data_IF_611341050356
#
_entry.id   IF_611341050356
#
_cell.length_a   1.000
_cell.length_b   1.000
_cell.length_c   1.000
_cell.angle_alpha   90.00
_cell.angle_beta   90.00
_cell.angle_gamma   90.00
#
_symmetry.space_group_name_H-M   'P 1'
#
loop_
_entity.id
_entity.type
_entity.pdbx_description
1 polymer ?
#
# COMPACT_ATOMS: atom_id res chain seq x y z
N UNK A 1 -10.41 18.21 -0.72
CA UNK A 1 -10.53 16.82 -0.31
C UNK A 1 -9.51 15.80 0.66
N UNK A 2 -8.61 15.46 -0.63
CA UNK A 2 -7.53 15.10 0.06
C UNK A 2 -6.24 16.42 0.75
N UNK A 3 -6.85 16.94 1.89
CA UNK A 3 -6.24 18.39 2.80
C UNK A 3 -4.68 17.77 3.54
N UNK A 4 -3.70 18.41 3.36
CA UNK A 4 -2.91 18.22 4.12
C UNK A 4 -3.02 19.02 5.63
N UNK A 5 -3.14 18.59 6.50
CA UNK A 5 -3.26 19.14 7.70
C UNK A 5 -2.49 18.58 9.08
N UNK A 6 -1.90 19.31 9.98
CA UNK A 6 -1.35 19.12 10.97
C UNK A 6 -1.18 17.76 11.51
N UNK A 7 -2.52 17.07 11.88
CA UNK A 7 -3.17 16.28 12.28
C UNK A 7 -2.85 14.76 11.09
N UNK A 8 -2.64 14.93 10.31
CA UNK A 8 -2.16 14.18 8.91
C UNK A 8 -0.51 13.95 8.91
N UNK A 9 0.01 14.72 9.13
CA UNK A 9 1.15 14.71 8.97
C UNK A 9 1.77 14.66 10.23
N UNK A 10 1.45 14.91 11.44
CA UNK A 10 1.88 13.85 12.49
C UNK A 10 1.56 12.26 12.48
N UNK A 11 0.50 12.20 12.34
CA UNK A 11 0.24 10.74 11.71
C UNK A 11 1.04 9.61 10.55
N UNK A 12 2.01 10.40 9.94
CA UNK A 12 2.71 10.26 8.65
C UNK A 12 4.15 10.32 9.41
N UNK A 13 4.82 11.00 10.05
CA UNK A 13 5.85 11.51 11.09
C UNK A 13 5.91 10.07 11.58
N UNK A 14 5.08 9.82 12.68
CA UNK A 14 4.91 8.77 13.89
C UNK A 14 4.71 7.41 13.59
N UNK A 15 4.02 7.09 12.18
CA UNK A 15 4.65 6.06 11.33
C UNK A 15 6.08 6.02 10.53
N UNK A 16 6.45 6.85 10.50
CA UNK A 16 7.79 7.10 9.85
C UNK A 16 8.86 6.64 11.06
N UNK A 17 8.57 7.13 11.96
CA UNK A 17 9.42 6.65 13.20
C UNK A 17 9.22 5.25 13.80
N UNK A 18 7.98 4.88 13.33
CA UNK A 18 7.84 3.59 14.02
C UNK A 18 8.67 2.51 12.97
N UNK A 19 8.11 3.19 11.89
CA UNK A 19 9.22 2.01 10.55
C UNK A 19 10.71 1.93 10.85
N UNK A 20 11.43 3.25 11.65
CA UNK A 20 12.62 3.64 11.56
C UNK A 20 12.99 2.48 12.41
N UNK A 21 12.23 1.73 13.28
CA UNK A 21 12.54 0.64 14.28
C UNK A 21 13.35 -0.72 13.56
N UNK A 22 14.18 -0.97 14.17
CA UNK A 22 14.88 -2.27 13.65
C UNK A 22 13.50 -3.62 13.03
N UNK A 23 13.17 -3.81 13.84
CA UNK A 23 12.01 -5.01 14.32
C UNK A 23 10.14 -4.45 13.89
N UNK A 24 10.21 -3.41 13.09
CA UNK A 24 8.93 -3.14 12.64
C UNK A 24 9.02 -2.28 11.12
N UNK A 25 8.65 -2.92 9.90
CA UNK A 25 8.41 -3.57 8.10
C UNK A 25 7.11 -3.03 8.33
N UNK A 26 5.98 -2.57 8.79
CA UNK A 26 4.37 -2.32 8.67
C UNK A 26 4.37 -1.61 9.71
N UNK A 27 3.33 -0.88 9.74
CA UNK A 27 2.52 0.52 10.51
C UNK A 27 1.13 0.27 10.03
N UNK A 28 -0.05 0.62 10.83
CA UNK A 28 -1.36 1.31 10.24
C UNK A 28 -1.65 2.83 11.10
N UNK A 29 -2.39 2.86 10.47
CA UNK A 29 -3.28 4.36 11.09
C UNK A 29 -4.09 4.93 10.90
N UNK A 30 -5.78 5.46 11.52
CA UNK A 30 -6.54 6.49 10.73
C UNK A 30 -6.19 7.21 10.16
N UNK A 31 -6.11 7.50 8.39
CA UNK A 31 -6.08 8.63 8.04
C UNK A 31 -6.91 8.95 7.00
N UNK A 32 -7.64 8.46 6.69
CA UNK A 32 -8.93 9.04 5.64
C UNK A 32 -10.22 8.97 6.36
N UNK A 33 -11.05 10.24 5.81
CA UNK A 33 -12.29 10.46 6.23
C UNK A 33 -13.10 9.63 5.50
N UNK A 34 -14.35 9.45 5.76
CA UNK A 34 -15.46 8.69 4.77
C UNK A 34 -15.68 9.27 3.55
N UNK A 35 -15.36 10.47 3.61
CA UNK A 35 -15.63 11.65 1.73
C UNK A 35 -14.53 10.95 1.37
N UNK A 36 -13.42 10.95 1.78
CA UNK A 36 -12.16 10.67 0.69
C UNK A 36 -12.27 9.15 0.51
N UNK A 37 -12.42 7.93 1.22
CA UNK A 37 -12.81 7.12 0.89
C UNK A 37 -14.25 6.60 -0.04
N UNK A 38 -14.89 6.98 0.30
CA UNK A 38 -16.69 7.23 -0.91
C UNK A 38 -16.15 7.62 -2.23
N UNK A 39 -14.78 8.95 -2.27
CA UNK A 39 -14.38 9.48 -3.60
C UNK A 39 -13.62 8.15 -4.40
N UNK A 40 -12.64 7.95 -3.59
CA UNK A 40 -11.77 6.67 -4.45
C UNK A 40 -12.54 5.16 -4.34
N UNK A 41 -13.37 4.72 -3.70
CA UNK A 41 -14.72 4.18 -4.35
C UNK A 41 -15.36 4.30 -5.56
N UNK A 42 -15.81 5.15 -5.76
CA UNK A 42 -16.11 6.16 -7.05
C UNK A 42 -15.32 6.17 -7.65
N UNK A 43 -14.62 6.53 -8.11
CA UNK A 43 -12.75 6.20 -9.06
C UNK A 43 -12.84 4.67 -8.74
N UNK A 44 -12.81 3.83 -8.32
CA UNK A 44 -12.84 2.45 -8.68
C UNK A 44 -13.99 1.85 -9.18
N UNK A 45 -14.88 2.45 -9.04
CA UNK A 45 -16.39 1.82 -10.24
C UNK A 45 -16.21 2.53 -11.81
N UNK A 46 -15.23 3.55 -12.23
CA UNK A 46 -15.06 3.57 -13.73
C UNK A 46 -13.69 3.42 -13.91
N UNK A 47 -13.27 2.29 -13.26
CA UNK A 47 -11.73 1.71 -13.93
C UNK A 47 -12.32 0.17 -14.44
N UNK A 48 -11.60 -0.38 -15.50
CA UNK A 48 -12.00 -1.39 -15.98
C UNK A 48 -10.75 -2.16 -15.01
N UNK A 49 -11.16 -3.45 -14.61
CA UNK A 49 -10.34 -4.57 -13.91
C UNK A 49 -10.63 -6.04 -14.66
N UNK A 50 -9.17 -6.37 -14.63
CA UNK A 50 -8.65 -7.93 -15.04
C UNK A 50 -9.05 -8.92 -13.69
N UNK A 51 -8.81 -10.38 -14.15
CA UNK A 51 -8.61 -11.59 -13.67
C UNK A 51 -6.95 -11.39 -13.50
N UNK A 52 -6.32 -11.15 -12.18
CA UNK A 52 -5.03 -11.47 -12.12
C UNK A 52 -4.30 -13.07 -12.68
N UNK A 53 -2.86 -13.19 -12.56
CA UNK A 53 -2.37 -14.45 -13.02
C UNK A 53 -3.31 -15.20 -11.82
N UNK A 54 -3.52 -16.26 -12.00
CA UNK A 54 -3.50 -17.31 -10.64
C UNK A 54 -2.29 -17.75 -9.85
N UNK A 55 -1.18 -17.31 -10.41
CA UNK A 55 0.20 -18.17 -10.04
C UNK A 55 1.33 -16.63 -10.58
N UNK A 56 1.86 -16.38 -9.63
CA UNK A 56 3.33 -15.28 -10.90
C UNK A 56 3.99 -16.06 -11.12
N UNK A 57 5.12 -15.60 -12.01
CA UNK A 57 6.39 -16.00 -11.66
C UNK A 57 6.99 -16.59 -10.58
N UNK A 58 7.00 -16.16 -9.27
CA UNK A 58 7.71 -16.38 -8.53
C UNK A 58 6.90 -17.10 -7.54
N UNK A 59 6.24 -17.91 -8.40
CA UNK A 59 4.92 -19.11 -7.04
C UNK A 59 3.73 -18.34 -6.12
N UNK A 60 3.68 -17.03 -6.20
CA UNK A 60 2.56 -16.28 -5.13
C UNK A 60 0.72 -15.79 -5.81
N UNK A 61 0.35 -17.18 -5.26
CA UNK A 61 -1.36 -17.46 -5.71
C UNK A 61 -1.63 -16.08 -5.48
N UNK A 62 -2.45 -15.78 -6.54
CA UNK A 62 -3.26 -14.80 -6.48
C UNK A 62 -5.15 -14.85 -6.75
N UNK A 63 -5.39 -14.68 -6.10
CA UNK A 63 -7.43 -14.71 -6.61
C UNK A 63 -8.24 -13.50 -6.24
N UNK A 64 -7.91 -12.46 -7.34
CA UNK A 64 -8.48 -11.32 -7.37
C UNK A 64 -8.85 -10.17 -9.06
N UNK A 65 -9.59 -9.60 -9.04
CA UNK A 65 -9.33 -8.53 -10.08
C UNK A 65 -8.64 -7.15 -9.76
N UNK A 66 -7.70 -7.22 -10.86
CA UNK A 66 -6.97 -5.71 -10.72
C UNK A 66 -7.05 -5.02 -12.19
N UNK A 67 -6.60 -3.32 -11.90
CA UNK A 67 -6.53 -2.72 -12.61
C UNK A 67 -5.08 -2.16 -12.07
N UNK A 68 -3.76 -2.41 -13.50
CA UNK A 68 -2.55 -2.15 -13.48
C UNK A 68 -2.17 -2.06 -14.23
N UNK A 69 -1.15 -0.99 -14.86
CA UNK A 69 -1.48 0.03 -13.92
C UNK A 69 -2.61 0.97 -13.95
N UNK A 70 -2.91 1.63 -12.82
CA UNK A 70 -4.17 2.21 -12.59
C UNK A 70 -4.50 3.62 -13.41
N UNK A 71 -5.48 3.87 -13.49
CA UNK A 71 -4.93 5.49 -14.17
C UNK A 71 -4.65 6.79 -13.23
N UNK A 72 -4.04 7.36 -13.32
CA UNK A 72 -3.80 8.84 -12.55
C UNK A 72 -4.77 9.82 -12.47
N UNK A 73 -5.76 9.69 -12.52
CA UNK A 73 -6.79 10.60 -12.68
C UNK A 73 -7.77 10.99 -11.71
N UNK A 74 -8.99 11.52 -11.49
CA UNK A 74 -9.69 12.02 -10.51
C UNK A 74 -9.74 11.87 -9.18
N UNK A 75 -10.02 11.30 -8.35
CA UNK A 75 -9.86 11.08 -6.81
C UNK A 75 -8.64 10.50 -6.89
N UNK A 76 -8.32 9.38 -7.37
CA UNK A 76 -7.01 8.86 -7.69
C UNK A 76 -5.67 10.51 -7.93
N UNK A 77 -5.19 10.91 -8.96
CA UNK A 77 -4.51 12.00 -9.13
C UNK A 77 -4.46 12.62 -7.74
N UNK A 78 -5.39 13.25 -7.08
CA UNK A 78 -5.46 14.43 -5.98
C UNK A 78 -4.87 13.00 -4.85
N UNK A 79 -5.18 11.97 -4.19
CA UNK A 79 -4.45 11.29 -3.56
C UNK A 79 -3.19 11.03 -3.71
N UNK A 80 -2.55 10.91 -4.80
CA UNK A 80 -1.33 10.85 -5.15
C UNK A 80 -0.28 11.94 -5.18
N UNK A 81 -1.06 13.56 -5.52
CA UNK A 81 -0.89 14.55 -5.11
C UNK A 81 -0.83 14.95 -3.51
N UNK A 82 -1.39 14.32 -2.98
CA UNK A 82 -1.37 14.59 -1.48
C UNK A 82 -0.26 13.82 -0.99
N UNK A 83 -0.02 12.64 -1.50
CA UNK A 83 1.07 12.20 -0.50
C UNK A 83 2.09 12.20 -0.97
N UNK A 84 2.63 12.70 -2.52
CA UNK A 84 3.60 13.10 -2.73
C UNK A 84 4.00 14.45 -2.45
N UNK A 85 2.83 15.87 -2.16
CA UNK A 85 3.30 16.94 -1.18
C UNK A 85 3.40 16.46 0.01
N UNK A 86 2.44 15.52 0.96
CA UNK A 86 2.85 15.40 2.09
C UNK A 86 4.20 14.74 2.63
N UNK A 87 4.95 14.13 1.69
CA UNK A 87 6.18 13.30 1.78
C UNK A 87 7.44 14.21 1.16
N UNK A 88 6.90 15.37 0.55
CA UNK A 88 8.03 16.47 0.51
C UNK A 88 8.17 17.83 1.16
N UNK A 89 7.38 17.35 2.36
CA UNK A 89 7.35 18.20 3.72
C UNK A 89 9.19 18.02 4.47
N UNK A 90 9.34 19.40 4.91
CA UNK A 90 11.22 19.21 5.19
C UNK A 90 11.25 18.14 6.75
N UNK A 91 9.83 18.15 6.94
CA UNK A 91 10.06 17.24 8.33
C UNK A 91 9.74 16.34 8.38
N UNK A 92 9.36 15.37 7.05
CA UNK A 92 9.19 13.97 6.17
C UNK A 92 10.18 13.94 5.45
N UNK A 93 10.85 14.75 4.97
CA UNK A 93 11.63 14.30 3.54
C UNK A 93 12.80 13.96 4.02
N UNK A 94 13.73 14.21 5.20
CA UNK A 94 14.64 13.31 6.35
C UNK A 94 14.61 12.11 5.96
N UNK A 95 13.58 11.41 6.37
CA UNK A 95 13.60 9.97 6.08
C UNK A 95 13.90 9.13 5.21
N UNK A 96 14.21 10.03 3.99
CA UNK A 96 14.57 9.51 2.44
C UNK A 96 15.54 10.41 1.88
N UNK A 97 16.35 9.12 1.23
CA UNK A 97 17.67 9.65 0.43
C UNK A 97 17.03 10.49 -1.00
N UNK A 98 15.82 10.82 -0.61
CA UNK A 98 15.82 11.52 -2.55
C UNK A 98 13.69 11.72 -2.28
N UNK A 99 13.84 12.40 -3.03
CA UNK A 99 12.02 12.50 -2.95
C UNK A 99 11.09 11.67 -3.32
N UNK A 100 10.09 11.50 -2.67
CA UNK A 100 9.41 10.67 -2.66
C UNK A 100 8.26 10.61 -3.94
N UNK A 101 8.17 9.70 -4.90
CA UNK A 101 7.12 9.58 -5.87
C UNK A 101 6.08 8.83 -6.29
N UNK A 102 4.75 8.77 -5.88
CA UNK A 102 4.42 6.98 -6.08
C UNK A 102 3.58 7.25 -7.50
N UNK A 103 4.44 6.37 -8.68
CA UNK A 103 4.37 6.37 -9.52
C UNK A 103 3.80 5.47 -10.47
N UNK A 104 3.56 4.35 -9.23
CA UNK A 104 2.91 3.32 -9.73
C UNK A 104 1.80 2.49 -8.78
N UNK A 105 0.70 2.67 -9.68
CA UNK A 105 -0.48 1.94 -8.48
C UNK A 105 -1.35 1.13 -9.28
N UNK A 106 -1.93 0.15 -8.52
CA UNK A 106 -2.47 -0.84 -8.56
C UNK A 106 -4.24 -0.53 -7.59
N UNK A 107 -5.03 -0.96 -8.37
CA UNK A 107 -6.06 -1.20 -7.39
C UNK A 107 -6.90 -2.89 -7.50
N UNK A 108 -6.93 -3.34 -6.42
CA UNK A 108 -6.91 -4.72 -6.15
C UNK A 108 -8.36 -4.95 -6.17
N UNK A 109 -9.40 -5.77 -6.44
CA UNK A 109 -10.60 -6.17 -6.44
C UNK A 109 -10.93 -7.61 -5.92
N UNK A 110 -10.89 -7.98 -4.81
CA UNK A 110 -10.98 -9.39 -3.96
C UNK A 110 -13.04 -9.96 -4.23
N UNK A 111 -13.39 -10.43 -4.70
CA UNK A 111 -14.33 -11.24 -4.38
C UNK A 111 -14.67 -11.76 -2.86
N UNK A 112 -16.04 -11.59 -2.04
CA UNK A 112 -16.42 -12.12 -0.91
C UNK A 112 -16.22 -14.07 -1.43
N UNK A 113 -15.14 -14.67 -0.49
CA UNK A 113 -14.84 -15.94 -0.27
C UNK A 113 -13.29 -16.16 -1.37
N UNK A 114 -12.93 -15.23 -1.87
CA UNK A 114 -11.60 -15.28 -2.76
C UNK A 114 -10.70 -15.78 -1.75
N UNK A 115 -9.77 -16.68 -2.24
CA UNK A 115 -8.74 -17.14 -1.36
C UNK A 115 -7.39 -15.90 -1.26
N UNK A 116 -7.26 -15.12 -1.80
CA UNK A 116 -6.60 -13.58 -1.60
C UNK A 116 -5.58 -13.85 -2.33
N UNK A 117 -4.60 -13.19 -1.67
CA UNK A 117 -3.16 -13.44 -1.88
C UNK A 117 -1.94 -13.87 -1.49
N UNK A 118 -1.55 -15.06 -1.52
CA UNK A 118 -0.59 -15.60 -0.87
C UNK A 118 1.01 -14.66 -0.54
N UNK A 119 1.66 -15.27 0.77
CA UNK A 119 2.52 -14.44 1.42
C UNK A 119 3.31 -14.49 0.21
N UNK A 120 3.93 -13.13 0.05
CA UNK A 120 4.81 -12.64 -0.49
C UNK A 120 5.97 -11.23 -0.10
N UNK A 121 6.55 -11.13 -0.34
CA UNK A 121 7.09 -9.75 -0.76
C UNK A 121 7.08 -9.23 -2.10
N UNK A 122 6.88 -7.46 -1.74
CA UNK A 122 6.96 -6.62 -2.95
C UNK A 122 8.31 -6.36 -3.93
N UNK A 123 8.19 -6.14 -5.26
CA UNK A 123 9.46 -6.16 -5.99
C UNK A 123 10.50 -5.11 -5.77
N UNK A 124 11.55 -5.61 -6.00
CA UNK A 124 12.84 -4.90 -5.38
C UNK A 124 12.69 -3.46 -6.30
N UNK A 125 12.19 -3.41 -6.95
CA UNK A 125 12.40 -2.01 -7.54
C UNK A 125 11.39 -0.74 -7.20
N UNK A 126 10.26 -1.02 -5.80
CA UNK A 126 9.33 -0.59 -5.18
C UNK A 126 10.24 -0.18 -4.01
N UNK A 127 10.69 1.29 -4.04
CA UNK A 127 11.84 1.66 -3.18
C UNK A 127 10.59 2.60 -2.00
N UNK A 128 11.75 2.52 -0.94
CA UNK A 128 11.45 3.17 0.13
C UNK A 128 9.97 3.02 0.99
N UNK A 129 8.81 3.61 0.49
CA UNK A 129 8.02 3.43 0.96
C UNK A 129 6.50 2.11 -0.21
N UNK A 130 6.04 1.40 0.44
CA UNK A 130 4.30 0.72 -0.04
C UNK A 130 3.47 1.47 0.67
N UNK A 131 2.26 1.86 0.46
CA UNK A 131 1.32 2.78 1.07
C UNK A 131 0.34 1.58 0.34
N UNK A 132 -0.66 0.81 1.25
CA UNK A 132 -2.14 0.50 1.17
C UNK A 132 -3.25 0.90 1.53
N UNK A 133 -4.15 1.16 0.81
CA UNK A 133 -5.58 1.89 1.64
C UNK A 133 -6.70 0.42 1.01
N UNK A 134 -6.89 0.13 1.99
CA UNK A 134 -8.10 -0.62 2.04
C UNK A 134 -9.30 0.34 2.05
N UNK A 135 -10.41 0.18 0.71
CA UNK A 135 -11.32 1.23 0.71
C UNK A 135 -13.14 0.68 0.96
N UNK A 136 -13.10 -0.91 1.11
CA UNK A 136 -14.20 -1.20 1.65
C UNK A 136 -13.41 -2.92 1.79
N UNK A 137 -14.58 -3.46 2.48
CA UNK A 137 -14.94 -5.00 2.32
C UNK A 137 -14.29 -5.65 3.86
N UNK A 138 -14.31 -6.77 4.11
CA UNK A 138 -13.13 -6.98 5.30
C UNK A 138 -12.38 -8.87 4.73
N UNK A 139 -11.39 -8.35 5.30
CA UNK A 139 -10.28 -9.45 5.00
C UNK A 139 -9.27 -9.18 6.00
N UNK A 140 -8.31 -10.45 6.04
CA UNK A 140 -6.92 -10.14 7.16
C UNK A 140 -5.79 -10.35 6.17
N UNK A 141 -5.07 -8.70 6.81
CA UNK A 141 -3.80 -8.49 5.57
C UNK A 141 -2.99 -8.53 6.65
N UNK A 142 -2.09 -9.37 6.84
CA UNK A 142 -1.09 -10.26 7.64
C UNK A 142 0.48 -10.00 7.41
N UNK A 143 1.16 -10.24 8.47
CA UNK A 143 2.65 -10.50 8.01
C UNK A 143 2.94 -11.87 8.67
N UNK A 144 3.69 -12.29 7.96
CA UNK A 144 4.71 -13.25 8.32
C UNK A 144 6.36 -13.53 7.80
N UNK A 145 6.98 -14.26 8.96
CA UNK A 145 8.17 -14.59 8.81
C UNK A 145 8.89 -15.42 7.99
N UNK A 146 8.19 -16.05 6.93
CA UNK A 146 8.10 -17.04 6.24
C UNK A 146 7.25 -17.36 5.46
N UNK A 147 7.05 -18.18 4.11
CA UNK A 147 5.86 -18.54 2.69
C UNK A 147 4.95 -19.68 3.69
N UNK A 148 5.46 -20.80 4.54
CA UNK A 148 4.62 -21.18 5.69
C UNK A 148 3.73 -20.55 6.47
N UNK A 149 4.04 -18.86 6.43
CA UNK A 149 2.86 -18.35 7.14
C UNK A 149 3.45 -18.08 8.91
N UNK A 150 5.11 -18.64 9.38
CA UNK A 150 5.05 -18.69 10.71
C UNK A 150 5.89 -16.97 11.31
N UNK A 151 4.88 -17.05 12.22
CA UNK A 151 4.98 -15.42 13.21
C UNK A 151 3.79 -14.91 12.77
N UNK A 152 2.86 -15.25 11.98
CA UNK A 152 1.40 -14.58 11.44
C UNK A 152 1.07 -13.41 12.24
N UNK A 153 1.16 -11.98 11.93
CA UNK A 153 0.49 -11.68 12.44
C UNK A 153 -0.54 -10.34 11.66
N UNK A 154 -1.64 -10.49 12.38
CA UNK A 154 -2.77 -9.44 11.40
C UNK A 154 -2.11 -7.86 11.81
N UNK A 155 -2.76 -7.24 10.53
CA UNK A 155 -2.11 -5.87 10.44
C UNK A 155 -3.94 -5.12 10.58
N UNK A 156 -4.25 -4.56 11.26
CA UNK A 156 -5.48 -3.82 11.21
C UNK A 156 -5.26 -2.69 9.69
N UNK A 157 -6.37 -2.76 8.92
CA UNK A 157 -6.48 -2.58 7.79
C UNK A 157 -7.55 -2.28 7.23
N UNK A 158 -8.82 -1.77 8.46
CA UNK A 158 -10.23 -1.59 7.88
C UNK A 158 -10.12 -0.19 7.68
N UNK A 159 -11.26 0.00 6.24
CA UNK A 159 -11.19 1.29 5.64
C UNK A 159 -11.36 2.41 6.49
N UNK A 160 -10.46 3.45 5.52
CA UNK A 160 -10.15 4.77 5.92
C UNK A 160 -8.61 4.40 7.03
N UNK A 161 -7.95 3.15 6.90
CA UNK A 161 -6.77 3.25 7.71
C UNK A 161 -5.65 3.54 6.28
N UNK A 162 -4.32 3.93 6.66
CA UNK A 162 -3.14 3.91 5.75
C UNK A 162 -2.59 3.02 6.30
N UNK A 163 -1.90 2.02 5.40
CA UNK A 163 -0.73 1.14 5.86
C UNK A 163 0.18 1.39 4.91
N UNK A 164 1.68 1.14 5.86
CA UNK A 164 2.58 1.66 5.58
C UNK A 164 3.16 0.67 5.36
N UNK A 165 4.55 0.28 4.20
CA UNK A 165 5.55 -0.68 4.44
C UNK A 165 6.66 -0.28 4.43
N UNK A 166 7.85 -0.79 4.45
CA UNK A 166 8.96 -0.14 4.13
C UNK A 166 9.13 -1.01 3.27
N UNK A 167 10.40 -0.58 1.92
CA UNK A 167 10.50 -1.00 1.19
C UNK A 167 12.31 -1.05 0.89
N UNK A 168 12.66 -1.21 -0.21
CA UNK A 168 14.53 -1.42 -0.21
C UNK A 168 14.54 0.33 -0.36
N UNK A 169 15.88 0.80 0.00
CA UNK A 169 16.41 1.78 0.46
C UNK A 169 15.75 2.66 1.61
N UNK A 170 14.40 2.30 2.21
CA UNK A 170 14.20 3.06 3.35
C UNK A 170 15.47 2.89 4.52
N UNK A 171 15.11 4.07 5.18
CA UNK A 171 16.40 4.57 6.21
C UNK A 171 17.22 3.26 7.26
N UNK A 172 16.30 2.02 7.36
CA UNK A 172 16.74 0.86 8.11
C UNK A 172 16.92 -0.25 7.60
N UNK A 173 16.63 -0.48 6.31
CA UNK A 173 16.40 -1.68 5.69
C UNK A 173 17.56 -1.50 4.50
N UNK A 174 18.62 -2.17 5.10
CA UNK A 174 19.71 -1.99 4.26
C UNK A 174 20.23 -3.26 2.95
N UNK A 175 19.16 -4.63 3.87
CA UNK A 175 19.50 -5.61 2.90
C UNK A 175 17.71 -5.62 1.90
N UNK A 176 17.48 -5.81 1.00
CA UNK A 176 16.51 -5.66 0.78
C UNK A 176 15.63 -7.49 0.41
N UNK A 177 16.50 -8.25 1.48
CA UNK A 177 15.24 -9.35 2.09
C UNK A 177 14.52 -9.04 3.07
N UNK A 178 15.13 -7.90 3.75
CA UNK A 178 14.40 -7.61 5.39
C UNK A 178 13.23 -6.97 4.89
N UNK A 179 12.61 -6.64 3.51
CA UNK A 179 10.99 -6.31 3.12
C UNK A 179 10.26 -6.86 3.85
N UNK A 180 9.46 -6.31 4.51
CA UNK A 180 7.80 -6.91 5.04
C UNK A 180 7.08 -8.55 4.20
N UNK A 181 7.16 -9.70 4.65
CA UNK A 181 6.45 -10.55 3.71
C UNK A 181 5.50 -10.27 4.78
N UNK A 182 4.18 -10.73 3.43
CA UNK A 182 2.66 -10.48 4.08
C UNK A 182 1.72 -10.90 2.87
N UNK A 183 0.54 -11.25 3.18
CA UNK A 183 -0.39 -11.72 2.17
C UNK A 183 -1.99 -11.15 3.00
N UNK A 184 -2.81 -11.33 2.27
CA UNK A 184 -4.64 -11.20 2.10
C UNK A 184 -5.19 -12.31 2.41
N UNK A 185 -6.16 -12.84 2.83
CA UNK A 185 -6.07 -13.90 3.13
C UNK A 185 -8.13 -13.67 4.08
N UNK A 186 -9.20 -14.55 4.16
CA UNK A 186 -10.23 -14.66 4.92
C UNK A 186 -11.06 -13.64 4.31
N UNK A 187 -11.21 -13.10 3.32
CA UNK A 187 -12.00 -12.28 2.37
C UNK A 187 -13.72 -12.80 2.85
N UNK A 188 -14.01 -12.08 3.54
CA UNK A 188 -15.87 -12.48 4.22
C UNK A 188 -16.78 -11.48 3.43
N UNK A 189 -16.39 -10.29 3.26
CA UNK A 189 -17.27 -9.50 2.95
C UNK A 189 -16.85 -8.53 1.37
N UNK A 190 -15.94 -8.96 0.76
CA UNK A 190 -14.84 -8.79 -0.58
C UNK A 190 -14.07 -7.99 0.41
N UNK A 191 -13.40 -7.28 -0.69
CA UNK A 191 -12.13 -6.08 -0.64
C UNK A 191 -11.76 -5.04 -1.95
N UNK A 192 -11.57 -4.50 -1.33
CA UNK A 192 -11.69 -3.33 -2.77
C UNK A 192 -10.28 -2.35 -2.26
N UNK A 193 -9.27 -2.63 -2.52
CA UNK A 193 -7.95 -1.38 -2.15
C UNK A 193 -7.08 -1.16 -3.40
N UNK A 194 -6.18 -0.13 -2.59
CA UNK A 194 -5.07 0.42 -4.00
C UNK A 194 -3.89 -0.05 -3.01
N UNK A 195 -2.86 0.00 -3.90
CA UNK A 195 -1.35 0.28 -3.61
C UNK A 195 -0.81 1.51 -4.35
N UNK A 196 0.05 2.15 -3.63
CA UNK A 196 0.94 3.09 -4.56
C UNK A 196 2.39 3.19 -3.66
N UNK A 197 2.87 2.96 -5.15
CA UNK A 197 4.68 2.50 -5.10
C UNK A 197 5.47 3.44 -5.79
N UNK A 198 6.59 3.35 -5.58
CA UNK A 198 7.70 4.46 -6.01
C UNK A 198 8.53 3.39 -6.54
N UNK A 199 7.88 3.46 -8.19
CA UNK A 199 8.78 2.17 -9.06
C UNK A 199 10.44 2.57 -9.53
N UNK A 200 11.43 2.35 -9.05
CA UNK A 200 12.87 3.06 -9.78
C UNK A 200 13.01 2.76 -11.05
N UNK A 201 11.80 1.99 -11.36
CA UNK A 201 12.04 1.85 -13.13
C UNK A 201 11.23 2.70 -14.47
N UNK A 202 10.56 3.41 -13.30
CA UNK A 202 9.72 4.67 -14.31
C UNK A 202 9.80 5.75 -14.02
N UNK A 203 9.91 6.47 -14.91
CA UNK A 203 10.22 7.92 -15.07
C UNK A 203 9.22 8.74 -14.04
N UNK A 204 9.41 9.96 -13.00
CA UNK A 204 8.73 10.32 -12.36
C UNK A 204 7.76 11.53 -13.41
N UNK A 205 7.58 11.37 -14.51
CA UNK A 205 6.65 12.00 -15.82
C UNK A 205 5.64 11.04 -16.39
N UNK A 206 5.55 9.95 -16.50
CA UNK A 206 4.64 9.21 -16.63
C UNK A 206 3.42 8.98 -16.06
#
# INVERSE_FOLDING_TARGET
>A
MFEINEQKKQKIESCLAQLSMLDRQIVSTPYFTNIEISSLIKYCSQITFREANPITKTGVTQDFSVCFPAPKTGAMRKCINHFNAMFALSGIQHYFSAPMSFNDIAAQHYKKGSNGIGIHRDGLRYRDLVLIICLSGRSELFTADNREGMGAQLIDDTPGRLVMMSGPGFKNLSDPKSRPMHGVRNITEGRLSLGLRCDSKKSNFD
#
